data_IF_106488167416
#
_entry.id   IF_106488167416
#
_cell.length_a   1.000
_cell.length_b   1.000
_cell.length_c   1.000
_cell.angle_alpha   90.00
_cell.angle_beta   90.00
_cell.angle_gamma   90.00
#
_symmetry.space_group_name_H-M   'P 1'
#
loop_
_entity.id
_entity.type
_entity.pdbx_description
1 polymer ?
#
# COMPACT_ATOMS: atom_id res chain seq x y z
N UNK A 1 1.09 -5.16 9.00
CA UNK A 1 2.19 -4.90 8.68
C UNK A 1 3.03 -5.15 9.92
N UNK A 2 2.08 -5.01 11.25
CA UNK A 2 3.15 -5.55 12.17
C UNK A 2 3.61 -6.76 12.57
N UNK A 3 2.43 -7.75 11.76
CA UNK A 3 2.94 -8.89 12.14
C UNK A 3 4.32 -9.26 11.04
N UNK A 4 3.96 -8.62 9.94
CA UNK A 4 5.38 -8.95 8.78
C UNK A 4 6.40 -8.02 9.35
N UNK A 5 6.61 -7.07 9.95
CA UNK A 5 7.36 -6.33 10.95
C UNK A 5 8.31 -6.99 11.77
N UNK A 6 7.13 -8.12 12.63
CA UNK A 6 7.92 -8.59 13.77
C UNK A 6 8.62 -9.86 12.89
N UNK A 7 8.14 -11.00 12.20
CA UNK A 7 8.79 -11.64 11.26
C UNK A 7 10.11 -11.31 10.74
N UNK A 8 10.31 -10.25 10.45
CA UNK A 8 11.37 -9.43 9.38
C UNK A 8 12.42 -9.07 10.97
N UNK A 9 12.09 -8.51 12.36
CA UNK A 9 13.26 -8.65 13.24
C UNK A 9 13.82 -10.39 13.47
N UNK A 10 12.52 -10.97 13.10
CA UNK A 10 13.19 -12.68 13.72
C UNK A 10 14.00 -13.45 12.29
N UNK A 11 14.36 -12.40 11.05
CA UNK A 11 14.61 -12.96 10.12
C UNK A 11 13.56 -14.17 9.35
N UNK A 12 12.21 -14.23 9.98
CA UNK A 12 11.46 -15.20 9.17
C UNK A 12 10.55 -14.49 7.63
N UNK A 13 10.76 -13.42 7.76
CA UNK A 13 10.01 -12.59 5.75
C UNK A 13 10.34 -13.52 4.99
N UNK A 14 9.31 -13.21 4.13
CA UNK A 14 9.85 -13.54 2.34
C UNK A 14 8.81 -12.16 2.29
N UNK A 15 9.79 -12.33 0.79
CA UNK A 15 9.57 -11.52 -0.68
C UNK A 15 7.95 -11.34 -0.46
N UNK A 16 6.97 -12.64 -0.95
CA UNK A 16 5.84 -12.81 -0.67
C UNK A 16 4.92 -11.62 0.07
N UNK A 17 5.10 -11.96 1.48
CA UNK A 17 4.85 -11.48 2.97
C UNK A 17 5.44 -10.18 2.42
N UNK A 18 6.27 -9.51 2.96
CA UNK A 18 6.96 -7.68 2.07
C UNK A 18 5.91 -7.38 1.15
N UNK A 19 5.66 -7.92 -0.36
CA UNK A 19 5.48 -7.47 -1.03
C UNK A 19 3.96 -7.41 -0.71
N UNK A 20 2.82 -8.29 -0.40
CA UNK A 20 1.51 -7.81 0.19
C UNK A 20 1.42 -7.20 1.08
N UNK A 21 1.57 -7.52 1.88
CA UNK A 21 2.14 -6.18 3.11
C UNK A 21 1.84 -4.81 2.67
N UNK A 22 3.06 -4.35 1.43
CA UNK A 22 3.11 -3.12 0.89
C UNK A 22 1.66 -2.75 -0.31
N UNK A 23 1.60 -3.81 -0.76
CA UNK A 23 0.47 -3.60 -1.69
C UNK A 23 -0.94 -3.63 -0.86
N UNK A 24 -0.76 -4.22 -0.18
CA UNK A 24 -2.73 -4.19 0.91
C UNK A 24 -2.52 -2.68 1.35
N UNK A 25 -1.49 -2.15 1.78
CA UNK A 25 -1.39 -0.92 3.07
C UNK A 25 -1.25 0.27 2.09
N UNK A 26 -0.59 0.18 1.16
CA UNK A 26 -0.69 1.00 -0.21
C UNK A 26 -1.99 1.48 -0.41
N UNK A 27 -2.44 0.45 -1.05
CA UNK A 27 -4.13 0.38 -1.65
C UNK A 27 -5.16 1.20 -0.85
N UNK A 28 -5.29 0.14 0.50
CA UNK A 28 -5.82 0.82 1.35
C UNK A 28 -5.59 2.29 2.14
N UNK A 29 -4.36 2.93 1.88
CA UNK A 29 -3.98 3.70 2.52
C UNK A 29 -4.80 5.57 1.55
N UNK A 30 -4.74 4.90 0.11
CA UNK A 30 -5.39 5.52 -1.28
C UNK A 30 -6.57 5.52 -0.93
N UNK A 31 -7.58 4.36 -0.72
CA UNK A 31 -8.71 4.26 -0.52
C UNK A 31 -9.56 5.60 0.73
N UNK A 32 -8.68 5.33 2.04
CA UNK A 32 -8.88 6.14 3.08
C UNK A 32 -8.75 7.63 2.63
N UNK A 33 -7.64 7.98 2.13
CA UNK A 33 -7.46 9.25 1.62
C UNK A 33 -8.79 9.64 0.53
N UNK A 34 -9.15 9.16 -0.18
CA UNK A 34 -10.35 9.09 -1.00
C UNK A 34 -11.70 9.17 0.05
N UNK A 35 -11.57 8.20 0.41
CA UNK A 35 -13.11 8.33 1.35
C UNK A 35 -12.84 9.65 2.52
N UNK A 36 -11.65 9.94 2.71
CA UNK A 36 -11.56 11.30 3.90
C UNK A 36 -12.19 12.41 3.45
N UNK A 37 -11.49 12.42 1.93
CA UNK A 37 -11.91 13.98 1.16
C UNK A 37 -13.66 13.99 0.33
N UNK A 38 -13.95 12.67 0.47
CA UNK A 38 -15.67 12.44 0.64
C UNK A 38 -16.58 12.99 1.78
N UNK A 39 -15.52 12.42 2.39
CA UNK A 39 -16.05 13.10 4.09
C UNK A 39 -16.28 14.84 4.33
N UNK A 40 -15.08 15.15 3.67
CA UNK A 40 -14.94 16.81 4.01
C UNK A 40 -15.75 17.40 3.41
N UNK A 41 -16.25 16.65 1.70
CA UNK A 41 -16.59 17.24 0.77
C UNK A 41 -15.92 18.49 0.10
N UNK A 42 -16.53 19.28 0.10
CA UNK A 42 -15.82 20.83 -1.05
C UNK A 42 -14.55 20.92 -0.19
N UNK A 43 -14.76 20.97 1.14
CA UNK A 43 -13.37 21.32 2.07
C UNK A 43 -12.34 20.57 1.82
N UNK A 44 -12.57 18.65 1.70
CA UNK A 44 -11.45 17.99 1.10
C UNK A 44 -10.97 18.39 -0.39
N UNK A 45 -11.89 19.00 -0.83
CA UNK A 45 -10.92 19.21 -2.44
C UNK A 45 -10.03 20.40 -2.25
N UNK A 46 -10.51 21.22 -1.68
CA UNK A 46 -9.66 22.54 -1.56
C UNK A 46 -8.12 22.28 -0.57
N UNK A 47 -7.02 23.30 -1.22
CA UNK A 47 -5.69 23.01 -0.33
C UNK A 47 -5.84 23.53 0.69
N UNK A 48 -6.62 24.11 1.39
CA UNK A 48 -6.78 24.18 2.73
C UNK A 48 -6.69 23.54 4.06
N UNK A 49 -6.99 22.48 3.11
CA UNK A 49 -7.08 21.26 4.35
C UNK A 49 -5.95 20.17 3.42
N UNK A 50 -5.42 19.08 4.53
CA UNK A 50 -3.99 18.55 4.19
C UNK A 50 -4.51 17.08 3.05
N UNK A 51 -6.38 17.41 2.77
CA UNK A 51 -6.33 15.76 2.53
C UNK A 51 -6.05 15.16 0.93
N UNK A 52 -6.24 16.51 0.37
CA UNK A 52 -5.76 16.83 -1.07
C UNK A 52 -4.15 15.96 -1.32
N UNK A 53 -3.34 16.65 -0.10
CA UNK A 53 -1.98 16.07 -0.41
C UNK A 53 -1.64 14.60 0.46
N UNK A 54 -2.52 14.24 1.47
CA UNK A 54 -2.19 12.95 1.76
C UNK A 54 -2.65 11.72 0.52
N UNK A 55 -3.53 12.29 -0.21
CA UNK A 55 -4.08 11.15 -1.21
C UNK A 55 -3.26 11.19 -2.00
N UNK A 56 -2.19 12.31 -2.44
CA UNK A 56 -0.90 12.48 -3.39
C UNK A 56 0.06 12.03 -2.97
N UNK A 57 0.49 11.64 -1.68
CA UNK A 57 1.68 11.07 -0.89
C UNK A 57 0.78 9.32 -0.53
N UNK A 58 0.20 9.16 -0.86
CA UNK A 58 -0.36 7.81 -0.24
C UNK A 58 -0.60 7.55 -1.51
N UNK A 59 -1.19 7.94 -2.86
CA UNK A 59 -0.79 7.42 -4.42
C UNK A 59 0.99 7.11 -4.58
N UNK A 60 1.91 7.74 -3.68
CA UNK A 60 2.77 7.76 -4.53
C UNK A 60 3.38 6.13 -3.82
N UNK A 61 2.68 5.57 -2.89
CA UNK A 61 2.88 4.18 -2.18
C UNK A 61 2.78 3.05 -3.43
N UNK A 62 1.32 3.35 -4.11
CA UNK A 62 1.69 2.37 -5.50
C UNK A 62 1.68 2.43 -6.62
N UNK A 63 3.01 3.53 -6.59
CA UNK A 63 3.46 3.49 -7.78
C UNK A 63 5.15 3.56 -7.78
N UNK A 64 5.53 4.30 -6.44
CA UNK A 64 7.24 4.23 -5.83
C UNK A 64 7.58 2.94 -5.54
N UNK A 65 9.15 2.88 -5.86
CA UNK A 65 9.61 1.02 -5.42
C UNK A 65 9.15 0.03 -6.02
N UNK A 66 8.58 -0.17 -6.87
CA UNK A 66 7.50 -0.57 -7.58
C UNK A 66 5.96 -0.36 -7.40
N UNK A 67 5.47 -0.80 -8.54
CA UNK A 67 3.99 -0.19 -8.84
C UNK A 67 3.41 -1.60 -8.05
N UNK A 68 1.59 -1.40 -8.06
CA UNK A 68 0.98 -2.82 -7.27
C UNK A 68 1.19 -3.68 -8.51
N UNK A 69 1.04 -3.36 -9.37
CA UNK A 69 1.36 -4.50 -10.76
C UNK A 69 2.06 -5.13 -10.51
N UNK A 70 3.36 -4.64 -10.67
CA UNK A 70 4.43 -5.28 -10.10
C UNK A 70 4.61 -6.34 -8.92
N UNK A 71 4.05 -5.78 -8.16
CA UNK A 71 4.10 -6.74 -6.31
C UNK A 71 3.13 -7.72 -6.65
N UNK A 72 2.22 -7.69 -7.46
CA UNK A 72 1.16 -8.44 -7.71
C UNK A 72 1.85 -9.80 -8.77
N UNK A 73 2.64 -9.42 -9.60
CA UNK A 73 3.51 -10.41 -10.52
C UNK A 73 4.65 -10.82 -9.50
N UNK A 74 4.92 -10.24 -8.41
CA UNK A 74 6.28 -10.80 -7.47
C UNK A 74 5.42 -11.73 -6.78
N UNK A 75 4.24 -11.79 -5.88
CA UNK A 75 3.51 -12.25 -5.48
C UNK A 75 3.30 -13.81 -5.71
N UNK A 76 2.66 -13.35 -7.40
CA UNK A 76 2.34 -14.26 -7.78
C UNK A 76 3.28 -15.40 -8.35
N UNK A 77 4.35 -15.21 -8.91
CA UNK A 77 5.61 -15.97 -8.90
C UNK A 77 5.94 -16.46 -7.95
N UNK A 78 6.06 -16.06 -6.61
CA UNK A 78 6.18 -16.38 -5.44
C UNK A 78 5.20 -17.72 -4.76
N UNK A 79 4.48 -17.63 -5.11
CA UNK A 79 3.17 -18.83 -4.77
C UNK A 79 3.61 -19.42 -5.94
N UNK A 80 3.42 -19.73 -7.10
CA UNK A 80 3.62 -20.36 -8.13
C UNK A 80 4.71 -21.23 -7.61
N UNK A 81 6.10 -20.88 -7.07
CA UNK A 81 7.27 -21.36 -6.64
C UNK A 81 7.06 -22.46 -5.74
N UNK A 82 6.16 -21.72 -4.93
CA UNK A 82 5.54 -22.72 -3.42
C UNK A 82 5.14 -23.88 -3.96
N UNK A 83 4.25 -24.03 -5.00
CA UNK A 83 3.69 -24.87 -5.05
C UNK A 83 3.55 -25.68 -6.50
N UNK A 84 4.66 -25.11 -7.12
CA UNK A 84 5.56 -26.39 -8.21
C UNK A 84 6.50 -26.94 -7.50
#
# INVERSE_FOLDING_TARGET
VYAVAAACDRGETTRKDSAGCILYAAEKATKIALEAIQCLGGNGYINDYPTGRLLRDAKLYEIGAGTSEIRRMLIGRELFAETA
#
